data_IF_248705907231
#
_entry.id   IF_248705907231
#
_cell.length_a   1.000
_cell.length_b   1.000
_cell.length_c   1.000
_cell.angle_alpha   90.00
_cell.angle_beta   90.00
_cell.angle_gamma   90.00
#
_symmetry.space_group_name_H-M   'P 1'
#
loop_
_entity.id
_entity.type
_entity.pdbx_description
1 polymer ?
#
# COMPACT_ATOMS: atom_id res chain seq x y z
N UNK A 1 -57.74 -16.29 -18.43
CA UNK A 1 -56.61 -16.93 -17.36
C UNK A 1 -54.74 -17.06 -18.56
N UNK A 2 -54.67 -16.15 -19.29
CA UNK A 2 -52.96 -15.75 -20.15
C UNK A 2 -52.24 -14.73 -19.45
N UNK A 3 -52.78 -13.92 -18.65
CA UNK A 3 -51.97 -12.80 -17.95
C UNK A 3 -51.38 -13.22 -16.54
N UNK A 4 -51.42 -14.22 -16.00
CA UNK A 4 -50.94 -14.59 -14.60
C UNK A 4 -49.70 -15.26 -15.48
N UNK A 5 -49.11 -15.90 -16.53
CA UNK A 5 -47.86 -16.53 -16.75
C UNK A 5 -46.99 -15.48 -17.08
N UNK A 6 -47.51 -14.11 -17.98
CA UNK A 6 -46.28 -13.36 -17.77
C UNK A 6 -45.56 -12.71 -16.75
N UNK A 7 -46.91 -12.34 -15.27
CA UNK A 7 -46.76 -12.09 -14.31
C UNK A 7 -45.44 -12.80 -13.24
N UNK A 8 -45.66 -14.08 -13.86
CA UNK A 8 -45.07 -14.98 -13.18
C UNK A 8 -43.95 -14.84 -13.32
N UNK A 9 -43.61 -15.03 -14.92
CA UNK A 9 -42.46 -15.10 -14.95
C UNK A 9 -41.28 -13.61 -14.92
N UNK A 10 -42.19 -12.66 -15.02
CA UNK A 10 -41.49 -11.52 -14.13
C UNK A 10 -41.15 -11.75 -13.45
N UNK A 11 -41.69 -12.27 -12.21
CA UNK A 11 -41.43 -12.29 -10.80
C UNK A 11 -40.24 -13.12 -10.47
N UNK A 12 -40.12 -14.30 -11.18
CA UNK A 12 -38.86 -15.43 -11.50
C UNK A 12 -37.82 -14.26 -11.59
N UNK A 13 -37.44 -13.74 -12.95
CA UNK A 13 -36.85 -13.07 -13.21
C UNK A 13 -36.03 -12.20 -12.27
N UNK A 14 -37.01 -11.10 -11.30
CA UNK A 14 -36.97 -10.57 -10.48
C UNK A 14 -36.14 -10.83 -9.26
N UNK A 15 -36.19 -11.75 -9.02
CA UNK A 15 -36.21 -13.01 -7.82
C UNK A 15 -34.75 -13.43 -8.31
N UNK A 16 -34.07 -13.56 -9.18
CA UNK A 16 -32.83 -14.30 -9.84
C UNK A 16 -32.19 -13.05 -9.90
N UNK A 17 -32.32 -11.91 -10.29
CA UNK A 17 -31.33 -10.68 -10.39
C UNK A 17 -31.32 -9.88 -8.80
N UNK A 18 -32.29 -9.99 -8.00
CA UNK A 18 -31.54 -9.67 -5.99
C UNK A 18 -30.93 -10.82 -5.43
N UNK A 19 -30.68 -12.17 -5.95
CA UNK A 19 -30.36 -13.15 -5.50
C UNK A 19 -28.98 -12.85 -6.29
N UNK A 20 -28.72 -12.65 -7.80
CA UNK A 20 -27.04 -12.20 -7.88
C UNK A 20 -26.80 -11.06 -7.55
N UNK A 21 -27.63 -9.59 -7.06
CA UNK A 21 -27.05 -8.52 -6.41
C UNK A 21 -26.33 -8.85 -5.35
N UNK A 22 -27.47 -9.58 -4.15
CA UNK A 22 -26.41 -9.48 -3.13
C UNK A 22 -25.80 -10.92 -3.14
N UNK A 23 -25.72 -11.74 -3.84
CA UNK A 23 -24.53 -12.57 -3.55
C UNK A 23 -23.31 -11.84 -4.50
N UNK A 24 -22.90 -11.48 -5.15
CA UNK A 24 -21.92 -9.99 -5.65
C UNK A 24 -21.43 -9.70 -4.92
N UNK A 25 -21.80 -8.37 -4.10
CA UNK A 25 -21.86 -8.07 -2.72
C UNK A 25 -21.02 -8.87 -1.58
N UNK A 26 -21.46 -9.77 -1.86
CA UNK A 26 -20.70 -10.46 -0.44
C UNK A 26 -19.38 -11.34 -0.94
N UNK A 27 -19.60 -11.33 -2.32
CA UNK A 27 -18.52 -12.10 -2.97
C UNK A 27 -17.64 -10.89 -2.94
N UNK A 28 -17.50 -9.98 -3.42
CA UNK A 28 -16.79 -9.00 -3.43
C UNK A 28 -16.19 -8.31 -2.51
N UNK A 29 -15.26 -9.54 -1.78
CA UNK A 29 -13.99 -8.76 -1.15
C UNK A 29 -13.78 -7.38 -1.60
N UNK A 30 -14.15 -6.43 -0.77
CA UNK A 30 -13.46 -5.19 -1.15
C UNK A 30 -11.82 -5.50 -1.00
N UNK A 31 -10.83 -5.13 -2.74
CA UNK A 31 -9.77 -5.85 -2.55
C UNK A 31 -9.21 -4.61 -1.31
N UNK A 32 -8.63 -4.85 -0.35
CA UNK A 32 -7.83 -4.27 -0.06
C UNK A 32 -7.24 -3.49 -0.45
N UNK A 33 -6.76 -2.41 -0.96
CA UNK A 33 -5.75 -2.28 -1.68
C UNK A 33 -4.40 -1.54 -0.43
N UNK A 34 -4.12 -2.57 0.01
CA UNK A 34 -2.72 -1.72 0.75
C UNK A 34 -2.12 -0.72 -0.32
N UNK A 35 -2.47 0.07 0.37
CA UNK A 35 -1.41 1.32 -0.99
C UNK A 35 -0.08 0.98 -0.06
N UNK A 36 0.58 0.78 -1.26
CA UNK A 36 2.14 -0.22 -1.39
C UNK A 36 3.04 1.53 -0.76
N UNK A 37 3.38 1.06 0.31
CA UNK A 37 3.72 2.57 0.79
C UNK A 37 5.19 2.65 0.17
N UNK A 38 5.14 4.29 -0.63
CA UNK A 38 6.21 4.82 -1.15
C UNK A 38 7.12 5.42 -0.53
N UNK A 39 7.69 4.20 0.27
CA UNK A 39 9.00 4.43 0.82
C UNK A 39 10.09 4.79 -0.13
N UNK A 40 10.68 5.55 -0.21
CA UNK A 40 11.78 5.81 -0.76
C UNK A 40 13.09 5.80 0.00
N UNK A 41 13.83 5.30 -0.24
CA UNK A 41 15.53 4.62 0.15
C UNK A 41 16.73 5.71 -0.73
N UNK A 42 17.61 5.77 0.36
CA UNK A 42 18.53 6.95 -0.02
C UNK A 42 19.66 6.02 0.59
N UNK A 43 21.16 5.89 0.09
CA UNK A 43 22.13 5.11 0.00
C UNK A 43 23.18 6.05 0.39
N UNK A 44 23.77 6.07 1.53
CA UNK A 44 25.03 7.20 1.65
C UNK A 44 26.19 6.13 1.85
N UNK A 45 27.44 6.31 1.06
CA UNK A 45 28.37 5.77 1.01
C UNK A 45 29.27 5.98 2.38
N UNK A 46 29.77 5.54 3.24
CA UNK A 46 29.98 6.03 4.87
C UNK A 46 31.66 6.44 4.57
N UNK A 47 31.97 6.37 3.64
CA UNK A 47 33.44 6.61 3.35
C UNK A 47 33.56 7.65 3.15
N UNK A 48 34.46 8.69 3.72
CA UNK A 48 34.98 8.59 5.09
C UNK A 48 34.37 8.85 6.22
N UNK A 49 33.57 8.79 6.69
CA UNK A 49 33.05 9.60 7.98
C UNK A 49 33.54 8.50 9.23
N UNK A 50 34.64 9.10 9.52
CA UNK A 50 35.44 8.57 10.29
C UNK A 50 35.62 9.15 11.58
N UNK A 51 34.57 10.68 11.94
CA UNK A 51 34.50 11.04 13.08
C UNK A 51 33.09 11.20 13.50
N UNK A 52 32.89 11.13 15.13
CA UNK A 52 31.39 11.12 15.51
C UNK A 52 31.28 12.23 14.84
N UNK A 53 31.26 13.84 14.71
CA UNK A 53 30.76 14.67 13.87
C UNK A 53 31.03 14.88 12.77
N UNK A 54 31.33 14.36 11.66
CA UNK A 54 30.80 13.86 10.42
C UNK A 54 29.91 13.05 10.42
N UNK A 55 29.38 12.25 10.97
CA UNK A 55 28.45 10.88 11.08
C UNK A 55 27.09 12.19 11.42
N UNK A 56 27.08 13.06 12.26
CA UNK A 56 26.20 13.85 12.77
C UNK A 56 25.96 14.93 12.46
N UNK A 57 26.68 15.70 11.01
CA UNK A 57 26.34 16.56 10.27
C UNK A 57 25.49 15.83 9.09
N UNK A 58 26.07 14.74 8.87
CA UNK A 58 25.36 13.84 7.47
C UNK A 58 24.03 13.55 8.39
N UNK A 59 23.61 12.83 9.51
CA UNK A 59 22.21 13.04 10.54
C UNK A 59 21.47 14.02 10.08
N UNK A 60 22.18 15.32 10.46
CA UNK A 60 21.26 16.60 10.85
C UNK A 60 21.21 16.87 9.56
N UNK A 61 21.55 16.64 8.42
CA UNK A 61 21.76 17.13 6.12
C UNK A 61 21.20 16.24 6.05
N UNK A 62 20.41 15.37 6.56
CA UNK A 62 19.39 14.40 6.49
C UNK A 62 18.05 14.37 6.92
N UNK A 63 18.27 14.83 7.57
CA UNK A 63 16.63 14.97 8.85
C UNK A 63 16.21 16.37 8.17
N UNK A 64 17.28 17.38 8.20
CA UNK A 64 17.02 18.61 7.59
C UNK A 64 16.21 18.27 6.21
N UNK A 65 16.24 17.41 5.13
CA UNK A 65 15.80 17.25 3.99
C UNK A 65 14.63 16.31 4.13
N UNK A 66 14.53 16.34 5.31
CA UNK A 66 12.86 15.03 5.76
C UNK A 66 13.06 13.07 5.21
N UNK A 67 14.73 12.97 5.59
CA UNK A 67 15.04 11.74 5.20
C UNK A 67 15.29 11.60 6.73
N UNK A 68 14.68 9.85 7.18
CA UNK A 68 14.73 9.40 8.35
C UNK A 68 16.23 7.99 8.16
N UNK A 69 17.18 8.74 9.94
CA UNK A 69 18.05 7.59 9.77
C UNK A 69 17.16 5.66 9.58
N UNK A 70 17.88 4.97 8.85
CA UNK A 70 16.88 3.19 9.17
C UNK A 70 17.72 2.44 9.61
N UNK A 71 19.31 2.45 8.69
CA UNK A 71 20.36 1.61 9.48
C UNK A 71 21.82 1.56 8.31
N UNK A 72 22.38 0.67 9.26
CA UNK A 72 24.01 0.86 8.62
C UNK A 72 24.42 -0.51 8.04
N UNK A 73 24.95 -0.68 6.71
CA UNK A 73 24.75 -1.87 6.39
C UNK A 73 27.00 -1.97 6.35
N UNK A 74 27.23 -2.58 7.15
CA UNK A 74 28.46 -2.82 7.53
C UNK A 74 28.94 -3.20 6.59
N UNK A 75 29.07 -4.32 5.78
CA UNK A 75 29.21 -5.33 4.98
C UNK A 75 29.88 -4.68 3.70
N UNK A 76 29.29 -3.19 3.87
CA UNK A 76 29.69 -2.24 2.48
C UNK A 76 29.65 -1.15 2.49
N UNK A 77 29.94 -0.74 4.31
CA UNK A 77 30.03 0.79 4.77
C UNK A 77 29.26 1.63 4.06
N UNK A 78 27.88 1.32 4.25
CA UNK A 78 26.42 2.45 3.85
C UNK A 78 25.77 2.83 4.71
N UNK A 79 25.60 3.86 5.06
CA UNK A 79 24.06 4.22 5.61
C UNK A 79 23.06 4.48 4.43
N UNK A 80 21.80 4.14 5.17
CA UNK A 80 20.40 4.09 4.99
C UNK A 80 19.87 4.97 5.22
N UNK A 81 18.91 5.74 4.50
CA UNK A 81 17.73 6.60 5.11
C UNK A 81 16.52 6.12 4.18
N UNK A 82 15.45 6.42 5.31
CA UNK A 82 13.85 6.36 4.10
C UNK A 82 13.20 7.85 4.47
N UNK A 83 12.36 7.80 3.25
CA UNK A 83 11.02 9.08 3.53
C UNK A 83 10.06 8.13 2.68
#
# INVERSE_FOLDING_TARGET
MKKNRFSKVALIILMILLTVDIGSRLLSNQSIAIAGSKIQYKVVSAKPINTPEQYEKLLNDMSNKGWTFNHVVTLANMIIFSK
#
